data_IF_205298882931
#
_entry.id   IF_205298882931
#
_cell.length_a   1.000
_cell.length_b   1.000
_cell.length_c   1.000
_cell.angle_alpha   90.00
_cell.angle_beta   90.00
_cell.angle_gamma   90.00
#
_symmetry.space_group_name_H-M   'P 1'
#
loop_
_entity.id
_entity.type
_entity.pdbx_description
1 polymer ?
#
# COMPACT_ATOMS: atom_id res chain seq x y z
N UNK A 1 20.09 -22.08 4.02
CA UNK A 1 19.88 -20.34 3.93
C UNK A 1 18.33 -20.25 3.52
N UNK A 2 17.48 -19.47 4.99
CA UNK A 2 15.92 -19.45 3.92
C UNK A 2 15.79 -17.82 3.87
N UNK A 3 15.63 -17.27 2.74
CA UNK A 3 15.31 -15.94 2.25
C UNK A 3 13.93 -15.78 2.75
N UNK A 4 14.13 -14.83 4.25
CA UNK A 4 12.85 -14.28 5.01
C UNK A 4 12.66 -12.83 4.47
N UNK A 5 12.83 -12.51 3.43
CA UNK A 5 12.58 -10.94 3.32
C UNK A 5 11.70 -10.44 2.41
N UNK A 6 10.70 -11.17 1.71
CA UNK A 6 10.45 -11.11 0.44
C UNK A 6 8.85 -10.21 -0.05
N UNK A 7 7.88 -10.63 1.00
CA UNK A 7 6.34 -9.94 0.82
C UNK A 7 6.31 -8.76 0.99
N UNK A 8 6.78 -7.89 2.29
CA UNK A 8 6.63 -6.83 2.75
C UNK A 8 7.36 -5.32 1.64
N UNK A 9 8.40 -6.16 1.12
CA UNK A 9 9.75 -4.73 0.43
C UNK A 9 8.64 -4.97 -0.93
N UNK A 10 8.04 -5.67 -1.10
CA UNK A 10 7.23 -5.67 -2.67
C UNK A 10 6.01 -4.38 -2.50
N UNK A 11 5.17 -4.51 -1.19
CA UNK A 11 4.43 -3.97 -1.03
C UNK A 11 4.62 -2.46 -0.74
N UNK A 12 5.93 -2.24 -0.20
CA UNK A 12 6.98 -0.70 -0.30
C UNK A 12 6.71 -0.14 -1.65
N UNK A 13 7.95 -1.62 -2.57
CA UNK A 13 8.29 -0.84 -4.06
C UNK A 13 6.88 -0.47 -4.77
N UNK A 14 5.84 -1.42 -4.60
CA UNK A 14 4.43 -1.03 -5.46
C UNK A 14 4.34 0.12 -4.98
N UNK A 15 3.88 0.68 -3.37
CA UNK A 15 3.26 1.73 -3.36
C UNK A 15 4.19 2.65 -4.28
N UNK A 16 5.73 2.97 -3.78
CA UNK A 16 6.17 3.77 -4.26
C UNK A 16 6.24 3.92 -5.53
N UNK A 17 6.38 2.76 -6.46
CA UNK A 17 5.91 3.24 -7.85
C UNK A 17 4.31 3.22 -8.06
N UNK A 18 3.53 3.26 -7.44
CA UNK A 18 2.32 4.18 -8.06
C UNK A 18 2.27 5.51 -7.79
N UNK A 19 3.12 5.96 -6.18
CA UNK A 19 2.60 7.21 -6.23
C UNK A 19 3.94 8.35 -7.66
N UNK A 20 4.77 7.08 -7.41
CA UNK A 20 5.82 7.85 -8.96
C UNK A 20 4.74 7.74 -10.35
N UNK A 21 4.50 7.29 -10.50
CA UNK A 21 3.80 6.71 -11.91
C UNK A 21 2.54 7.81 -12.10
N UNK A 22 1.66 8.04 -10.65
CA UNK A 22 0.83 8.74 -10.66
C UNK A 22 1.32 10.16 -10.95
N UNK A 23 2.39 10.45 -10.02
CA UNK A 23 3.07 12.12 -10.13
C UNK A 23 3.79 12.49 -12.04
N UNK A 24 4.01 11.32 -12.53
CA UNK A 24 4.72 11.72 -13.96
C UNK A 24 3.38 11.71 -14.97
N UNK A 25 2.81 10.74 -14.97
CA UNK A 25 1.24 11.11 -14.99
C UNK A 25 0.12 12.13 -15.15
N UNK A 26 0.59 12.95 -13.92
CA UNK A 26 -0.07 14.49 -13.80
C UNK A 26 -1.36 13.82 -13.30
N UNK A 27 -2.05 12.83 -12.92
CA UNK A 27 -3.03 12.12 -11.73
C UNK A 27 -3.03 11.83 -10.78
N UNK A 28 -2.01 12.65 -9.36
CA UNK A 28 -2.11 12.91 -8.11
C UNK A 28 -3.38 13.39 -7.89
N UNK A 29 -4.63 13.09 -6.92
CA UNK A 29 -5.62 13.68 -6.77
C UNK A 29 -6.67 12.94 -7.43
N UNK A 30 -6.37 11.96 -8.40
CA UNK A 30 -7.18 11.64 -9.09
C UNK A 30 -6.85 9.94 -9.54
N UNK A 31 -6.30 9.73 -8.49
CA UNK A 31 -5.45 8.04 -8.53
C UNK A 31 -5.99 6.99 -7.02
N UNK A 32 -6.18 5.81 -7.80
CA UNK A 32 -6.87 5.47 -6.50
C UNK A 32 -6.27 3.80 -6.68
N UNK A 33 -5.74 3.52 -5.26
CA UNK A 33 -5.63 1.96 -5.49
C UNK A 33 -6.38 1.54 -4.66
N UNK A 34 -6.88 0.42 -5.25
CA UNK A 34 -7.05 -1.01 -4.80
C UNK A 34 -6.51 -2.21 -3.87
N UNK A 35 -6.10 -2.28 -2.64
CA UNK A 35 -5.68 -3.09 -1.84
C UNK A 35 -6.58 -4.23 -1.11
N UNK A 36 -7.07 -5.20 -1.91
CA UNK A 36 -7.52 -6.50 -1.42
C UNK A 36 -6.45 -7.42 -0.81
N UNK A 37 -5.73 -6.45 -0.05
CA UNK A 37 -4.36 -7.77 0.76
C UNK A 37 -4.23 -7.31 2.29
N UNK A 38 -4.20 -7.92 3.03
CA UNK A 38 -4.41 -8.01 4.56
C UNK A 38 -3.40 -8.97 5.19
N UNK A 39 -2.99 -8.93 6.22
CA UNK A 39 -2.30 -9.46 7.43
C UNK A 39 -1.93 -8.94 8.45
N UNK A 40 -1.33 -9.42 9.75
CA UNK A 40 -1.01 -8.98 10.98
C UNK A 40 -0.34 -7.43 11.30
N UNK A 41 -1.24 -6.64 11.95
CA UNK A 41 -1.18 -5.04 12.00
C UNK A 41 0.47 -4.95 12.12
N UNK A 42 0.78 -3.78 11.25
CA UNK A 42 2.16 -3.90 10.93
C UNK A 42 1.96 -1.86 10.84
N UNK A 43 2.49 -1.42 11.78
CA UNK A 43 3.14 -0.26 12.11
C UNK A 43 4.01 0.69 10.78
N UNK A 44 4.96 -0.22 9.90
CA UNK A 44 5.23 -0.42 9.07
C UNK A 44 4.50 -0.22 7.51
N UNK A 45 3.42 -0.95 7.17
CA UNK A 45 2.68 -0.75 6.08
C UNK A 45 1.64 -0.04 6.41
N UNK A 46 1.54 0.13 7.34
CA UNK A 46 0.39 1.62 7.74
C UNK A 46 0.81 2.69 7.75
N UNK A 47 2.14 2.92 7.67
CA UNK A 47 2.63 3.83 7.14
C UNK A 47 2.85 4.17 5.94
N UNK A 48 3.12 3.28 5.16
CA UNK A 48 3.38 3.50 3.76
C UNK A 48 2.76 3.81 3.12
N UNK A 49 1.07 2.91 3.58
CA UNK A 49 -0.18 3.44 3.44
C UNK A 49 -0.80 4.85 3.36
N UNK A 50 -0.62 5.67 4.80
CA UNK A 50 -0.64 6.54 4.77
C UNK A 50 0.64 7.70 4.20
N UNK A 51 1.63 7.46 3.63
CA UNK A 51 2.18 8.34 3.23
C UNK A 51 1.91 8.18 1.20
N UNK A 52 1.04 6.78 0.92
CA UNK A 52 0.29 6.98 -0.48
C UNK A 52 -0.66 7.71 -0.55
N UNK A 53 -1.31 7.60 0.51
CA UNK A 53 -2.54 8.27 0.33
C UNK A 53 -1.83 10.13 0.88
N UNK A 54 -1.82 10.34 1.68
CA UNK A 54 -1.23 11.76 1.89
C UNK A 54 -0.35 12.17 0.92
N UNK A 55 0.22 11.81 -0.64
CA UNK A 55 0.67 11.65 -1.52
C UNK A 55 -0.26 12.70 -2.58
N UNK A 56 -1.42 11.83 -2.30
CA UNK A 56 -2.60 12.09 -3.13
C UNK A 56 -2.82 10.97 -4.08
N UNK A 57 -3.13 9.62 -3.51
CA UNK A 57 -3.52 7.85 -4.37
C UNK A 57 -4.26 7.58 -3.50
N UNK A 58 -5.94 7.73 -3.58
CA UNK A 58 -7.00 7.44 -2.50
C UNK A 58 -6.57 6.22 -2.31
N UNK A 59 -6.69 5.47 -1.39
CA UNK A 59 -6.94 4.27 -1.30
C UNK A 59 -8.01 3.30 -0.24
N UNK A 60 -8.25 1.98 -1.07
CA UNK A 60 -9.25 1.28 -0.80
C UNK A 60 -9.01 0.23 0.05
N UNK A 61 -8.86 -0.34 0.99
CA UNK A 61 -8.35 -1.64 2.08
C UNK A 61 -9.22 -2.39 2.29
N UNK A 62 -9.45 -3.75 2.19
CA UNK A 62 -10.15 -4.48 2.64
C UNK A 62 -9.86 -4.53 4.24
N UNK A 63 -10.91 -5.05 4.94
CA UNK A 63 -10.72 -4.97 6.29
C UNK A 63 -10.22 -6.72 6.95
N UNK A 64 -10.03 -7.03 5.98
CA UNK A 64 -9.58 -8.79 6.54
C UNK A 64 -10.74 -9.40 6.71
N UNK A 65 -10.60 -10.82 6.44
CA UNK A 65 -11.50 -11.85 6.74
C UNK A 65 -11.45 -12.77 7.34
N UNK A 66 -10.53 -12.82 9.11
CA UNK A 66 -10.03 -13.30 10.34
C UNK A 66 -11.54 -13.65 11.05
N UNK A 67 -12.61 -12.75 10.50
CA UNK A 67 -13.97 -13.27 11.80
C UNK A 67 -13.57 -12.61 12.77
N UNK A 68 -12.75 -11.32 12.88
CA UNK A 68 -12.67 -10.66 14.46
C UNK A 68 -13.16 -8.97 13.81
N UNK A 69 -14.27 -9.09 15.11
CA UNK A 69 -14.34 -7.12 15.33
C UNK A 69 -13.30 -6.43 15.94
#
# INVERSE_FOLDING_TARGET
MRRLAEPIVLLFCGLQWVVQDARRKRILGRAVINFSVGGPTSAATNNALIAAHNAGVFMVAAAGNDGNT
#
